data_IF_413027048777
#
_entry.id   IF_413027048777
#
_cell.length_a   1.000
_cell.length_b   1.000
_cell.length_c   1.000
_cell.angle_alpha   90.00
_cell.angle_beta   90.00
_cell.angle_gamma   90.00
#
_symmetry.space_group_name_H-M   'P 1'
#
loop_
_entity.id
_entity.type
_entity.pdbx_description
1 polymer ?
#
# COMPACT_ATOMS: atom_id res chain seq x y z
N UNK A 1 20.63 -17.16 15.58
CA UNK A 1 20.08 -17.15 14.70
C UNK A 1 19.29 -15.65 14.54
N UNK A 2 19.04 -15.31 15.59
CA UNK A 2 18.11 -13.69 16.01
C UNK A 2 19.05 -12.70 15.46
N UNK A 3 19.99 -12.29 15.97
CA UNK A 3 21.51 -11.66 15.47
C UNK A 3 20.81 -11.15 13.41
N UNK A 4 21.41 -12.56 12.83
CA UNK A 4 21.05 -12.22 11.52
C UNK A 4 19.78 -12.05 10.84
N UNK A 5 18.99 -12.58 11.32
CA UNK A 5 17.28 -12.09 11.35
C UNK A 5 17.22 -10.68 11.28
N UNK A 6 18.04 -10.28 12.21
CA UNK A 6 17.17 -8.52 12.61
C UNK A 6 18.24 -7.98 12.29
N UNK A 7 19.51 -8.21 11.62
CA UNK A 7 20.22 -7.90 10.50
C UNK A 7 19.57 -7.33 9.43
N UNK A 8 18.71 -8.44 8.37
CA UNK A 8 18.03 -8.50 7.86
C UNK A 8 16.46 -7.51 7.62
N UNK A 9 16.26 -7.49 8.64
CA UNK A 9 14.71 -7.25 8.59
C UNK A 9 15.09 -6.54 10.02
N UNK A 10 15.13 -5.53 10.47
CA UNK A 10 15.12 -4.34 11.76
C UNK A 10 14.00 -4.13 12.20
N UNK A 11 13.98 -4.56 13.44
CA UNK A 11 12.46 -4.27 14.23
C UNK A 11 11.64 -3.00 13.82
N UNK A 12 11.97 -1.91 13.89
CA UNK A 12 11.54 -0.90 12.96
C UNK A 12 11.16 -0.49 12.07
N UNK A 13 11.10 -1.51 10.69
CA UNK A 13 11.83 -1.58 9.17
C UNK A 13 10.19 -2.52 9.28
N UNK A 14 10.26 -3.53 10.00
CA UNK A 14 9.46 -4.80 9.62
C UNK A 14 7.57 -4.48 10.53
N UNK A 15 7.03 -5.19 9.77
CA UNK A 15 5.38 -5.19 9.71
C UNK A 15 5.82 -6.25 11.25
N UNK A 16 5.02 -5.54 12.46
CA UNK A 16 4.78 -5.92 13.60
C UNK A 16 4.17 -7.28 13.85
N UNK A 17 3.17 -7.90 12.72
CA UNK A 17 2.74 -8.94 12.82
C UNK A 17 3.48 -10.31 12.19
N UNK A 18 4.37 -9.96 11.62
CA UNK A 18 5.43 -10.85 11.10
C UNK A 18 6.51 -11.10 12.10
N UNK A 19 6.88 -9.69 12.79
CA UNK A 19 7.84 -9.63 13.70
C UNK A 19 7.69 -10.47 14.20
N UNK A 20 6.19 -10.69 14.75
CA UNK A 20 5.84 -11.34 16.86
C UNK A 20 5.65 -12.34 16.14
N UNK A 21 5.59 -13.01 15.10
CA UNK A 21 5.26 -14.47 14.27
C UNK A 21 6.89 -14.91 14.62
N UNK A 22 7.69 -14.64 14.58
CA UNK A 22 8.82 -14.74 14.17
C UNK A 22 9.57 -14.78 15.75
N UNK A 23 9.19 -13.55 16.35
CA UNK A 23 9.83 -13.34 18.04
C UNK A 23 8.98 -14.57 18.55
N UNK A 24 7.93 -14.91 18.63
CA UNK A 24 7.75 -16.03 19.06
C UNK A 24 8.16 -17.46 19.54
N UNK A 25 8.95 -17.30 18.16
CA UNK A 25 9.88 -18.52 18.41
C UNK A 25 10.98 -18.11 19.06
N UNK A 26 11.92 -17.02 18.80
CA UNK A 26 12.80 -17.27 19.47
C UNK A 26 12.95 -16.83 20.49
N UNK A 27 11.56 -16.29 21.46
CA UNK A 27 11.48 -16.60 22.96
C UNK A 27 11.19 -17.51 23.74
N UNK A 28 10.52 -18.28 22.61
CA UNK A 28 10.56 -20.05 23.33
C UNK A 28 11.95 -20.32 23.53
N UNK A 29 13.24 -20.06 22.87
CA UNK A 29 14.35 -20.50 22.98
C UNK A 29 15.35 -19.74 24.19
N UNK A 30 15.07 -18.82 25.18
CA UNK A 30 15.08 -18.03 25.65
C UNK A 30 15.05 -18.31 27.30
N UNK A 31 16.34 -18.48 28.22
CA UNK A 31 16.29 -19.34 29.22
C UNK A 31 15.36 -18.34 30.30
N UNK A 32 15.27 -16.95 29.94
CA UNK A 32 14.38 -16.10 30.89
C UNK A 32 12.67 -16.39 30.28
N UNK A 33 12.43 -17.40 29.72
CA UNK A 33 11.06 -17.23 28.89
C UNK A 33 10.15 -17.62 29.94
N UNK A 34 9.27 -16.59 30.09
CA UNK A 34 7.82 -16.27 31.13
C UNK A 34 7.26 -17.40 30.09
N UNK A 35 6.68 -18.22 30.74
CA UNK A 35 6.00 -19.38 29.96
C UNK A 35 4.34 -18.81 30.04
N UNK A 36 4.09 -18.02 30.82
CA UNK A 36 2.29 -17.38 30.62
C UNK A 36 2.34 -16.15 29.74
N UNK A 37 3.50 -15.72 29.43
CA UNK A 37 3.29 -14.73 28.42
C UNK A 37 4.07 -15.35 26.94
N UNK A 38 4.22 -16.45 26.66
CA UNK A 38 4.59 -17.47 26.10
C UNK A 38 3.25 -17.87 25.37
N UNK A 39 2.54 -18.57 26.63
CA UNK A 39 1.48 -18.79 26.20
C UNK A 39 0.11 -17.72 25.67
N UNK A 40 0.10 -16.77 26.21
CA UNK A 40 -0.40 -15.55 25.73
C UNK A 40 -0.68 -15.31 24.40
N UNK A 41 0.44 -15.16 24.21
CA UNK A 41 1.34 -14.64 23.07
C UNK A 41 0.65 -15.54 21.61
N UNK A 42 0.71 -16.92 22.08
CA UNK A 42 0.64 -17.67 20.99
C UNK A 42 -0.78 -17.53 20.99
N UNK A 43 -1.76 -17.75 21.78
CA UNK A 43 -3.30 -17.68 21.57
C UNK A 43 -3.68 -16.33 20.97
N UNK A 44 -2.99 -15.13 21.29
CA UNK A 44 -3.19 -14.11 20.79
C UNK A 44 -3.15 -14.44 19.31
N UNK A 45 -2.13 -14.76 19.12
CA UNK A 45 -2.04 -15.17 17.71
C UNK A 45 -2.50 -15.52 16.82
N UNK A 46 -2.88 -16.81 17.66
CA UNK A 46 -4.17 -17.78 16.87
C UNK A 46 -5.00 -17.64 16.73
N UNK A 47 -5.62 -16.65 17.70
CA UNK A 47 -7.10 -15.99 17.57
C UNK A 47 -7.39 -15.33 16.51
N UNK A 48 -6.49 -13.98 16.24
CA UNK A 48 -6.04 -12.86 14.99
C UNK A 48 -6.26 -13.52 13.86
N UNK A 49 -5.41 -14.97 14.08
CA UNK A 49 -4.99 -15.46 12.44
C UNK A 49 -6.17 -16.42 12.08
N UNK A 50 -7.37 -16.90 13.09
CA UNK A 50 -8.35 -17.36 12.89
C UNK A 50 -9.37 -16.09 12.60
N UNK A 51 -9.60 -15.00 12.95
CA UNK A 51 -10.65 -13.83 12.65
C UNK A 51 -10.24 -13.23 11.07
N UNK A 52 -8.80 -13.25 10.99
CA UNK A 52 -8.44 -12.79 9.68
C UNK A 52 -8.38 -13.79 8.44
N UNK A 53 -8.37 -15.04 8.55
CA UNK A 53 -8.38 -15.98 7.58
C UNK A 53 -10.23 -16.04 7.50
N UNK A 54 -11.17 -15.70 8.13
CA UNK A 54 -12.29 -15.35 8.11
C UNK A 54 -13.07 -14.25 7.14
N UNK A 55 -11.97 -13.17 7.42
CA UNK A 55 -11.80 -11.46 6.70
C UNK A 55 -11.84 -12.12 5.22
N UNK A 56 -10.69 -13.07 4.98
CA UNK A 56 -10.11 -13.18 3.78
C UNK A 56 -11.05 -14.31 2.66
N UNK A 57 -11.63 -14.67 3.60
CA UNK A 57 -12.44 -15.78 3.00
C UNK A 57 -13.59 -14.82 2.39
N UNK A 58 -14.37 -13.84 2.71
CA UNK A 58 -15.81 -13.14 2.84
C UNK A 58 -14.74 -11.83 1.12
N UNK A 59 -13.67 -11.51 1.86
CA UNK A 59 -13.10 -10.70 0.51
C UNK A 59 -12.95 -11.75 -0.92
N UNK A 60 -12.29 -12.89 -0.76
CA UNK A 60 -12.10 -13.57 -1.97
C UNK A 60 -13.80 -13.84 -2.63
N UNK A 61 -14.57 -14.18 -1.88
CA UNK A 61 -15.94 -14.53 -2.00
C UNK A 61 -16.50 -13.13 -3.14
N UNK A 62 -16.50 -11.92 -2.20
CA UNK A 62 -16.87 -10.85 -3.23
C UNK A 62 -16.13 -10.81 -4.15
N UNK A 63 -14.32 -10.85 -4.40
CA UNK A 63 -13.96 -10.83 -5.85
C UNK A 63 -14.27 -11.59 -6.33
N UNK A 64 -14.59 -12.72 -6.22
CA UNK A 64 -15.12 -13.42 -7.62
C UNK A 64 -16.44 -12.86 -8.03
N UNK A 65 -17.44 -12.79 -7.12
CA UNK A 65 -18.32 -12.09 -7.25
C UNK A 65 -18.34 -10.73 -8.29
N UNK A 66 -17.86 -10.04 -8.22
CA UNK A 66 -17.09 -8.96 -8.99
C UNK A 66 -16.62 -9.35 -10.79
N UNK A 67 -16.41 -10.63 -10.26
CA UNK A 67 -15.99 -11.84 -11.89
C UNK A 67 -14.88 -10.91 -13.13
N UNK A 68 -13.87 -9.89 -12.23
CA UNK A 68 -13.06 -9.43 -13.50
C UNK A 68 -11.99 -9.99 -13.69
N UNK A 69 -11.92 -10.93 -13.20
CA UNK A 69 -10.94 -12.51 -13.87
C UNK A 69 -11.11 -12.41 -15.22
N UNK A 70 -12.55 -12.76 -15.47
CA UNK A 70 -13.30 -13.94 -16.55
C UNK A 70 -13.08 -12.37 -17.52
N UNK A 71 -13.91 -10.98 -17.19
CA UNK A 71 -14.26 -10.07 -18.19
C UNK A 71 -12.69 -9.28 -18.44
N UNK A 72 -11.73 -9.31 -17.69
CA UNK A 72 -10.56 -8.87 -17.76
C UNK A 72 -9.03 -9.54 -18.15
N UNK A 73 -8.65 -9.88 -19.04
CA UNK A 73 -7.40 -11.12 -19.66
C UNK A 73 -6.72 -10.64 -18.71
N UNK A 74 -5.68 -9.16 -18.17
CA UNK A 74 -4.80 -8.98 -17.74
C UNK A 74 -5.06 -8.59 -16.15
N UNK A 75 -5.92 -8.64 -15.43
CA UNK A 75 -6.30 -9.04 -14.54
C UNK A 75 -5.89 -10.35 -13.77
N UNK A 76 -4.90 -9.84 -12.49
CA UNK A 76 -3.80 -10.75 -11.64
C UNK A 76 -4.62 -11.10 -10.50
N UNK A 77 -4.51 -12.06 -9.71
CA UNK A 77 -5.57 -12.58 -8.84
C UNK A 77 -4.61 -12.12 -7.53
N UNK A 78 -4.96 -11.02 -7.22
CA UNK A 78 -3.84 -10.20 -6.02
C UNK A 78 -4.94 -10.20 -4.87
N UNK A 79 -5.57 -11.07 -4.77
CA UNK A 79 -6.57 -10.62 -3.05
C UNK A 79 -5.91 -10.87 -1.99
N UNK A 80 -4.95 -12.09 -1.86
CA UNK A 80 -4.15 -12.46 -0.73
C UNK A 80 -2.82 -11.38 0.20
N UNK A 81 -2.34 -10.69 -1.42
CA UNK A 81 -1.58 -9.98 -1.42
C UNK A 81 -1.85 -8.05 -0.84
N UNK A 82 -3.19 -7.68 -1.27
CA UNK A 82 -3.59 -6.85 -0.68
C UNK A 82 -4.38 -6.77 0.54
N UNK A 83 -4.86 -8.07 1.12
CA UNK A 83 -5.17 -8.10 2.32
C UNK A 83 -3.85 -8.49 3.17
N UNK A 84 -2.71 -8.52 2.73
CA UNK A 84 -1.55 -8.66 3.68
C UNK A 84 -1.45 -7.63 3.78
N UNK A 85 -1.21 -6.52 2.47
CA UNK A 85 -1.10 -4.81 2.95
C UNK A 85 -1.93 -4.25 4.37
N UNK A 86 -3.30 -4.61 3.71
CA UNK A 86 -4.20 -4.11 5.01
C UNK A 86 -4.14 -4.63 6.06
N UNK A 87 -3.58 -5.99 6.51
CA UNK A 87 -2.88 -6.56 7.80
C UNK A 87 -1.71 -5.90 8.58
N UNK A 88 -0.76 -5.48 7.26
CA UNK A 88 0.48 -4.70 7.80
C UNK A 88 0.02 -3.30 8.58
N UNK A 89 -0.84 -2.37 7.70
CA UNK A 89 -1.25 -1.29 8.14
C UNK A 89 -2.14 -1.52 9.66
N UNK A 90 -3.25 -2.40 9.50
CA UNK A 90 -4.07 -2.39 10.95
C UNK A 90 -4.45 -3.84 11.09
N UNK A 91 -3.67 -4.79 12.30
CA UNK A 91 -3.67 -6.34 12.55
C UNK A 91 -4.47 -6.50 13.77
N UNK A 92 -4.89 -5.04 14.48
CA UNK A 92 -5.94 -5.07 15.88
C UNK A 92 -7.42 -5.44 15.48
N UNK A 93 -8.14 -6.30 16.36
CA UNK A 93 -9.77 -6.57 15.92
C UNK A 93 -10.41 -5.78 15.72
N UNK A 94 -10.35 -4.45 15.98
CA UNK A 94 -11.30 -3.18 16.07
C UNK A 94 -10.96 -2.44 14.65
N UNK A 95 -9.93 -2.80 13.95
CA UNK A 95 -9.51 -2.20 13.01
C UNK A 95 -10.32 -3.22 11.37
N UNK A 96 -11.18 -4.27 12.13
CA UNK A 96 -11.69 -4.90 10.91
C UNK A 96 -12.33 -4.25 9.46
N UNK A 97 -13.31 -3.56 9.93
CA UNK A 97 -13.61 -2.57 8.67
C UNK A 97 -12.71 -2.19 8.17
N UNK A 98 -11.90 -1.21 8.56
CA UNK A 98 -10.25 -0.38 7.73
C UNK A 98 -9.55 -1.45 6.71
N UNK A 99 -9.38 -2.36 7.66
CA UNK A 99 -8.70 -3.67 6.79
C UNK A 99 -9.77 -4.31 5.05
N UNK A 100 -10.95 -4.25 5.35
CA UNK A 100 -12.09 -5.19 4.27
C UNK A 100 -11.72 -3.77 3.54
N UNK A 101 -12.38 -2.68 4.00
CA UNK A 101 -12.04 -1.90 2.99
C UNK A 101 -11.18 -1.33 2.04
N UNK A 102 -9.79 -1.74 2.86
CA UNK A 102 -8.50 -0.84 2.03
C UNK A 102 -8.47 -1.98 1.23
N UNK A 103 -8.69 -3.61 1.44
CA UNK A 103 -8.44 -4.92 0.44
C UNK A 103 -9.73 -4.91 -0.54
N UNK A 104 -10.58 -4.43 -0.66
CA UNK A 104 -11.79 -4.21 -1.50
C UNK A 104 -10.98 -2.81 -2.92
N UNK A 105 -11.05 -1.54 -2.10
CA UNK A 105 -10.07 -0.44 -2.85
C UNK A 105 -9.05 -0.91 -3.67
N UNK A 106 -8.37 -1.37 -3.48
CA UNK A 106 -6.98 -2.20 -3.87
C UNK A 106 -7.12 -2.90 -4.98
N UNK A 107 -7.99 -3.95 -4.73
CA UNK A 107 -8.00 -5.23 -6.04
C UNK A 107 -8.78 -4.78 -7.32
N UNK A 108 -9.40 -3.29 -7.31
CA UNK A 108 -9.74 -2.57 -8.27
C UNK A 108 -8.54 -1.44 -8.84
N UNK A 109 -7.99 -1.61 -9.44
CA UNK A 109 -6.82 -0.70 -10.41
C UNK A 109 -6.66 -0.73 -11.84
N UNK A 110 -7.38 0.38 -12.00
CA UNK A 110 -6.83 0.92 -13.31
C UNK A 110 -7.87 2.52 -13.99
N UNK A 111 -7.57 3.31 -14.36
CA UNK A 111 -8.07 4.47 -13.84
C UNK A 111 -8.53 5.05 -15.93
N UNK A 112 -9.42 6.17 -15.35
CA UNK A 112 -10.66 6.62 -16.68
C UNK A 112 -10.37 7.25 -17.63
N UNK A 113 -11.41 7.06 -18.63
CA UNK A 113 -11.30 7.19 -20.32
C UNK A 113 -10.96 6.67 -21.14
N UNK A 114 -12.31 5.17 -21.00
CA UNK A 114 -11.39 3.78 -21.33
C UNK A 114 -12.12 3.04 -22.58
N UNK A 115 -11.66 2.26 -23.04
CA UNK A 115 -12.40 1.29 -24.31
C UNK A 115 -13.10 0.05 -22.96
N UNK A 116 -14.04 -0.48 -23.59
CA UNK A 116 -15.07 -1.10 -23.33
C UNK A 116 -15.02 -1.68 -21.95
N UNK A 117 -13.54 -2.93 -22.06
CA UNK A 117 -12.73 -3.44 -20.99
C UNK A 117 -12.79 -2.65 -19.61
N UNK A 118 -12.42 -1.40 -19.83
CA UNK A 118 -11.96 -0.45 -18.35
C UNK A 118 -13.17 -0.09 -17.93
N UNK A 119 -14.49 0.16 -18.97
CA UNK A 119 -16.00 0.71 -18.55
C UNK A 119 -16.16 -0.74 -16.73
N UNK A 120 -15.91 -1.54 -17.24
CA UNK A 120 -16.30 -3.00 -16.02
C UNK A 120 -15.82 -2.56 -14.87
N UNK A 121 -13.97 -2.26 -15.22
CA UNK A 121 -13.34 -1.89 -14.42
C UNK A 121 -13.88 -0.66 -13.17
N UNK A 122 -14.18 0.81 -14.22
CA UNK A 122 -14.72 1.83 -13.46
C UNK A 122 -15.86 1.96 -12.87
N UNK A 123 -16.95 1.10 -13.20
CA UNK A 123 -18.04 0.26 -12.86
C UNK A 123 -17.77 -0.26 -11.31
N UNK A 124 -17.07 -0.97 -11.60
CA UNK A 124 -16.62 -2.04 -10.30
C UNK A 124 -16.09 -1.65 -8.89
N UNK A 125 -15.03 0.12 -9.09
CA UNK A 125 -14.93 0.52 -8.39
C UNK A 125 -15.51 2.03 -8.22
N UNK A 126 -16.68 2.21 -8.99
CA UNK A 126 -17.65 3.36 -8.18
C UNK A 126 -18.90 2.20 -7.55
N UNK A 127 -18.90 1.18 -7.80
CA UNK A 127 -20.01 0.45 -7.11
C UNK A 127 -19.42 0.14 -5.33
N UNK A 128 -17.84 -0.46 -5.14
CA UNK A 128 -17.47 -0.44 -4.16
C UNK A 128 -17.60 0.79 -3.02
N UNK A 129 -17.12 2.11 -3.77
CA UNK A 129 -17.19 3.17 -3.27
C UNK A 129 -18.69 3.74 -2.66
N UNK A 130 -19.69 3.12 -3.63
CA UNK A 130 -20.75 3.72 -3.30
C UNK A 130 -21.39 2.20 -1.71
N UNK A 131 -21.05 1.28 -1.71
CA UNK A 131 -20.71 0.47 -0.84
C UNK A 131 -20.62 0.57 0.14
N UNK A 132 -19.30 1.17 0.20
CA UNK A 132 -18.61 1.73 1.49
C UNK A 132 -19.20 3.02 2.01
N UNK A 133 -19.91 3.95 1.20
CA UNK A 133 -20.74 5.28 1.15
C UNK A 133 -21.58 4.76 1.76
N UNK A 134 -22.42 3.51 1.67
CA UNK A 134 -23.92 2.96 2.26
C UNK A 134 -23.60 2.36 3.74
N UNK A 135 -22.53 2.11 3.74
CA UNK A 135 -22.16 1.74 5.12
C UNK A 135 -22.21 2.73 6.11
N UNK A 136 -21.17 3.65 5.49
CA UNK A 136 -20.63 4.43 5.89
C UNK A 136 -22.35 5.64 6.44
N UNK A 137 -23.19 5.67 5.87
CA UNK A 137 -24.11 6.32 5.74
C UNK A 137 -25.03 5.64 6.61
N UNK A 138 -24.98 4.69 7.44
CA UNK A 138 -26.35 4.25 8.24
C UNK A 138 -25.49 4.96 10.04
N UNK A 139 -24.13 5.48 10.01
CA UNK A 139 -24.11 6.40 11.19
C UNK A 139 -23.34 7.59 10.65
N UNK A 140 -24.59 8.29 9.33
CA UNK A 140 -23.78 9.41 9.35
C UNK A 140 -22.45 9.55 8.87
N UNK A 141 -21.72 9.34 8.28
CA UNK A 141 -20.10 8.97 8.17
C UNK A 141 -20.13 9.10 7.08
N UNK A 142 -21.05 9.77 5.80
CA UNK A 142 -20.75 9.62 4.44
C UNK A 142 -20.26 10.34 3.99
N UNK A 143 -19.54 11.38 4.60
CA UNK A 143 -18.34 12.67 3.95
C UNK A 143 -17.30 12.28 4.22
N UNK A 144 -16.67 10.70 5.30
CA UNK A 144 -15.60 10.17 5.04
C UNK A 144 -15.21 9.61 3.53
N UNK A 145 -16.36 9.16 2.91
CA UNK A 145 -16.05 8.77 1.41
C UNK A 145 -15.77 9.60 0.10
N UNK A 146 -16.22 11.00 0.42
CA UNK A 146 -16.61 11.89 -0.40
C UNK A 146 -14.93 12.54 -0.64
N UNK A 147 -14.22 12.41 -0.02
CA UNK A 147 -12.94 13.07 0.12
C UNK A 147 -11.88 12.11 -0.67
N UNK A 148 -11.52 11.34 0.13
CA UNK A 148 -10.36 9.88 -1.07
C UNK A 148 -11.03 10.17 -2.35
N UNK A 149 -12.45 9.80 -2.94
CA UNK A 149 -12.70 9.57 -4.08
C UNK A 149 -12.22 10.72 -4.72
N UNK A 150 -12.26 12.00 -4.10
CA UNK A 150 -12.68 13.10 -5.35
C UNK A 150 -11.04 13.86 -5.08
N UNK A 151 -10.57 13.68 -3.79
CA UNK A 151 -9.18 14.79 -4.35
C UNK A 151 -7.66 14.25 -4.29
N UNK A 152 -7.63 13.04 -3.67
CA UNK A 152 -6.74 12.14 -3.83
C UNK A 152 -6.91 11.05 -4.96
N UNK A 153 -7.81 10.27 -5.34
CA UNK A 153 -7.92 9.48 -6.70
C UNK A 153 -7.28 10.61 -7.73
N UNK A 154 -8.21 11.96 -8.18
CA UNK A 154 -7.61 12.74 -9.38
C UNK A 154 -6.21 13.21 -9.18
N UNK A 155 -5.74 13.38 -8.57
CA UNK A 155 -4.37 13.28 -8.22
C UNK A 155 -3.56 12.24 -8.07
N UNK A 156 -4.22 11.07 -8.00
CA UNK A 156 -3.28 9.57 -8.63
C UNK A 156 -3.62 9.60 -10.22
N UNK A 157 -4.82 9.98 -10.69
CA UNK A 157 -5.00 9.90 -12.51
C UNK A 157 -4.41 11.09 -13.06
N UNK A 158 -4.02 11.77 -12.42
CA UNK A 158 -3.20 12.98 -13.53
C UNK A 158 -1.78 12.66 -13.27
N UNK A 159 -1.25 11.95 -12.12
CA UNK A 159 0.55 11.58 -11.99
C UNK A 159 0.31 10.36 -12.99
N UNK A 160 -0.44 9.27 -12.93
CA UNK A 160 -0.39 8.63 -13.88
C UNK A 160 -0.68 9.02 -15.70
N UNK A 161 -1.02 10.15 -15.88
CA UNK A 161 -1.20 10.13 -16.80
C UNK A 161 -0.10 11.00 -17.57
N UNK A 162 0.55 11.69 -16.41
CA UNK A 162 2.06 12.40 -16.61
C UNK A 162 3.07 10.94 -16.92
N UNK A 163 2.95 10.15 -16.11
CA UNK A 163 4.03 8.94 -16.37
C UNK A 163 3.39 8.28 -18.08
N UNK A 164 2.04 8.19 -18.50
CA UNK A 164 1.81 7.94 -19.56
C UNK A 164 2.46 9.14 -20.76
N UNK A 165 2.31 10.10 -20.22
CA UNK A 165 3.24 10.91 -21.03
C UNK A 165 4.72 10.61 -21.55
N UNK A 166 5.49 10.16 -20.24
CA UNK A 166 6.97 9.98 -20.26
C UNK A 166 7.08 8.76 -21.15
N UNK A 167 5.97 7.96 -20.59
CA UNK A 167 6.09 6.02 -21.49
C UNK A 167 6.44 6.69 -22.99
N UNK A 168 5.07 7.43 -23.58
CA UNK A 168 4.75 7.42 -24.81
C UNK A 168 6.05 8.70 -25.42
N UNK A 169 6.71 9.61 -25.05
CA UNK A 169 7.35 10.38 -25.34
C UNK A 169 8.89 9.80 -25.43
N UNK A 170 9.32 8.73 -24.68
CA UNK A 170 10.77 8.35 -24.54
C UNK A 170 11.33 9.38 -23.44
N UNK A 171 10.78 9.56 -22.39
CA UNK A 171 11.42 10.93 -21.71
C UNK A 171 11.45 10.10 -20.73
N UNK A 172 12.52 10.95 -20.09
CA UNK A 172 13.48 9.88 -18.74
C UNK A 172 13.36 11.56 -18.18
N UNK A 173 12.67 11.64 -16.94
CA UNK A 173 12.51 12.78 -16.04
C UNK A 173 13.60 13.00 -15.31
N UNK A 174 13.85 13.97 -14.66
CA UNK A 174 15.31 14.35 -13.58
C UNK A 174 14.41 13.36 -12.11
N UNK A 175 14.90 13.47 -11.66
CA UNK A 175 14.93 12.57 -9.66
C UNK A 175 13.50 13.51 -9.28
N UNK A 176 14.35 14.71 -9.39
CA UNK A 176 13.02 15.54 -8.68
C UNK A 176 11.95 15.60 -9.15
N UNK A 177 11.35 15.61 -10.75
CA UNK A 177 10.28 15.57 -11.18
C UNK A 177 9.82 13.87 -10.58
N UNK A 178 10.31 13.40 -11.41
CA UNK A 178 9.96 11.81 -11.01
C UNK A 178 9.69 11.48 -9.41
N UNK A 179 10.48 12.03 -8.23
CA UNK A 179 10.02 12.02 -7.54
C UNK A 179 8.50 12.65 -6.76
N UNK A 180 8.48 13.85 -7.12
CA UNK A 180 7.09 15.20 -6.71
C UNK A 180 5.91 14.14 -7.33
N UNK A 181 5.94 13.52 -8.88
CA UNK A 181 5.01 12.43 -9.19
C UNK A 181 4.75 11.32 -8.41
N UNK A 182 6.25 10.52 -8.21
CA UNK A 182 6.29 9.65 -7.12
C UNK A 182 5.22 9.75 -5.81
N UNK A 183 5.00 10.76 -5.56
CA UNK A 183 4.38 10.76 -4.14
C UNK A 183 3.03 10.49 -4.28
N UNK A 184 2.51 10.59 -5.46
CA UNK A 184 0.88 10.59 -5.42
C UNK A 184 1.03 9.08 -6.05
N UNK A 185 1.75 8.49 -7.24
CA UNK A 185 1.80 7.35 -7.67
C UNK A 185 2.29 6.15 -6.69
N UNK A 186 2.89 6.61 -5.71
CA UNK A 186 3.08 5.41 -4.60
C UNK A 186 2.42 5.08 -3.70
N UNK A 187 0.64 5.97 -4.01
CA UNK A 187 -0.20 5.85 -3.48
C UNK A 187 -0.61 5.96 -2.09
N UNK A 188 0.25 6.11 -1.65
CA UNK A 188 0.68 6.30 0.54
C UNK A 188 -0.65 7.50 0.84
N UNK A 189 -0.78 8.42 0.41
CA UNK A 189 -2.01 9.50 0.38
C UNK A 189 -3.35 8.98 0.34
N UNK A 190 -3.59 7.81 -0.48
CA UNK A 190 -4.31 6.95 -0.82
C UNK A 190 -5.03 6.12 0.02
N UNK A 191 -4.00 5.08 0.29
CA UNK A 191 -3.91 4.47 1.14
C UNK A 191 -4.07 4.89 2.46
N UNK A 192 -3.62 6.17 3.01
CA UNK A 192 -3.85 6.70 4.44
C UNK A 192 -5.41 7.46 4.26
N UNK A 193 -5.88 7.89 3.37
CA UNK A 193 -7.24 8.30 3.39
C UNK A 193 -8.06 6.99 3.21
N UNK A 194 -8.30 5.94 2.62
CA UNK A 194 -9.10 4.59 2.51
C UNK A 194 -9.10 3.96 3.75
N UNK A 195 -7.67 3.87 4.51
CA UNK A 195 -7.65 2.99 6.03
C UNK A 195 -8.65 3.74 6.61
N UNK A 196 -8.36 5.38 6.94
CA UNK A 196 -9.40 6.12 7.81
C UNK A 196 -10.79 5.69 7.64
N UNK A 197 -11.20 5.69 6.82
CA UNK A 197 -12.72 5.33 6.47
C UNK A 197 -13.30 4.39 7.29
N UNK A 198 -12.97 3.44 7.43
CA UNK A 198 -13.30 2.67 8.98
C UNK A 198 -12.10 2.82 10.07
N UNK A 199 -11.82 3.97 10.38
CA UNK A 199 -11.08 4.56 12.05
C UNK A 199 -12.41 4.99 12.56
N UNK A 200 -12.61 4.50 13.97
CA UNK A 200 -13.92 4.98 14.67
C UNK A 200 -14.05 6.38 14.67
N UNK A 201 -13.91 7.36 15.98
CA UNK A 201 -14.14 8.50 16.00
C UNK A 201 -13.16 9.49 15.36
N UNK A 202 -11.89 9.06 14.93
CA UNK A 202 -10.61 10.24 14.84
C UNK A 202 -11.00 10.15 13.52
N UNK A 203 -11.41 9.36 12.45
CA UNK A 203 -11.46 10.10 11.38
C UNK A 203 -12.53 11.03 11.48
N UNK A 204 -12.20 12.17 11.65
CA UNK A 204 -12.96 13.75 11.34
C UNK A 204 -12.30 14.56 9.75
N UNK A 205 -13.13 15.68 9.43
CA UNK A 205 -12.47 16.16 8.49
C UNK A 205 -11.92 16.53 8.49
N UNK A 206 -11.35 17.48 9.56
CA UNK A 206 -9.75 17.49 9.98
C UNK A 206 -8.70 16.74 9.74
N UNK A 207 -9.20 15.93 9.87
CA UNK A 207 -7.58 14.37 9.77
C UNK A 207 -8.28 13.89 8.13
N UNK A 208 -8.89 14.36 7.49
CA UNK A 208 -8.85 13.96 5.90
C UNK A 208 -7.82 15.31 4.95
N UNK A 209 -8.77 16.26 5.90
CA UNK A 209 -7.78 17.55 5.51
C UNK A 209 -6.23 17.77 5.67
N UNK A 210 -5.91 17.37 6.27
CA UNK A 210 -4.52 17.36 7.13
C UNK A 210 -3.64 16.55 5.76
N UNK A 211 -4.62 15.66 5.36
CA UNK A 211 -3.29 14.43 4.42
C UNK A 211 -2.93 15.05 2.89
N UNK A 212 -4.12 16.78 2.89
CA UNK A 212 -3.89 17.67 1.58
C UNK A 212 -2.96 18.39 1.76
N UNK A 213 -2.61 18.90 2.99
CA UNK A 213 -1.87 19.42 2.98
C UNK A 213 0.13 18.69 3.20
N UNK A 214 0.00 17.82 2.75
CA UNK A 214 1.31 17.31 2.24
C UNK A 214 2.30 17.09 3.67
N UNK A 215 1.74 16.66 4.67
CA UNK A 215 2.79 16.82 5.89
C UNK A 215 3.99 15.49 5.93
N UNK A 216 5.27 16.07 6.31
CA UNK A 216 6.28 15.42 6.06
C UNK A 216 6.53 14.37 6.36
N UNK A 217 5.42 12.94 7.21
CA UNK A 217 5.54 12.01 7.72
C UNK A 217 5.31 11.25 6.19
N UNK A 218 3.88 12.07 5.38
CA UNK A 218 3.34 11.29 4.53
C UNK A 218 4.63 11.33 3.17
N UNK A 219 5.10 12.48 3.14
CA UNK A 219 5.69 13.10 1.74
C UNK A 219 6.99 11.38 1.95
N UNK A 220 7.86 11.40 3.12
CA UNK A 220 8.86 10.86 3.48
C UNK A 220 8.29 9.33 3.43
N UNK A 221 7.15 8.93 3.66
CA UNK A 221 6.46 7.73 3.46
C UNK A 221 6.33 7.34 1.36
N UNK A 222 5.35 8.21 1.29
CA UNK A 222 5.65 7.93 0.22
C UNK A 222 6.77 7.77 -0.63
N UNK A 223 8.14 8.12 -0.39
CA UNK A 223 9.26 8.30 -1.19
C UNK A 223 9.73 7.01 -1.06
N UNK A 224 9.75 6.59 0.50
CA UNK A 224 10.23 5.28 0.65
C UNK A 224 9.22 3.96 0.00
N UNK A 225 8.01 4.28 0.11
CA UNK A 225 7.48 3.11 -0.92
C UNK A 225 7.30 3.10 -2.10
N UNK A 226 7.41 4.18 -2.85
CA UNK A 226 7.96 4.36 -4.62
C UNK A 226 9.05 3.49 -4.72
N UNK A 227 10.51 4.13 -3.98
CA UNK A 227 11.96 4.01 -4.49
C UNK A 227 12.13 2.23 -4.09
N UNK A 228 11.75 1.78 -3.05
CA UNK A 228 11.20 0.40 -2.54
C UNK A 228 10.91 -0.45 -3.47
N UNK A 229 9.42 0.32 -4.02
CA UNK A 229 8.85 -0.45 -4.81
C UNK A 229 9.85 -0.40 -6.07
N UNK A 230 10.41 0.33 -6.47
CA UNK A 230 11.04 0.52 -7.86
C UNK A 230 12.20 -0.28 -7.66
N UNK A 231 13.09 -0.85 -6.72
CA UNK A 231 14.00 -1.92 -6.64
C UNK A 231 13.48 -2.89 -6.83
N UNK A 232 12.70 -3.10 -6.34
CA UNK A 232 12.04 -4.20 -6.23
C UNK A 232 11.46 -4.94 -7.14
N UNK A 233 11.08 -4.58 -8.15
CA UNK A 233 10.30 -4.77 -9.36
C UNK A 233 11.05 -4.55 -10.82
N UNK A 234 12.52 -3.88 -10.35
CA UNK A 234 13.06 -2.79 -11.60
C UNK A 234 13.34 -3.87 -12.92
N UNK A 235 13.78 -4.95 -12.33
CA UNK A 235 14.30 -6.05 -13.78
C UNK A 235 13.20 -6.89 -14.19
N UNK A 236 12.09 -6.88 -14.03
CA UNK A 236 10.34 -7.16 -14.60
C UNK A 236 9.64 -6.24 -14.94
N UNK A 237 10.09 -5.24 -14.80
CA UNK A 237 9.02 -3.73 -15.09
C UNK A 237 9.94 -3.52 -16.38
N UNK A 238 12.03 -3.60 -16.24
CA UNK A 238 12.55 -3.64 -17.54
C UNK A 238 12.09 -4.43 -18.45
N UNK A 239 11.61 -5.71 -18.52
CA UNK A 239 11.60 -6.97 -18.93
C UNK A 239 10.03 -6.78 -19.88
N UNK A 240 9.31 -5.92 -19.26
CA UNK A 240 7.97 -5.60 -19.96
C UNK A 240 8.53 -4.26 -20.89
N UNK A 241 9.34 -3.62 -20.99
CA UNK A 241 9.66 -2.60 -21.18
C UNK A 241 8.27 -1.45 -21.25
N UNK A 242 8.65 -1.38 -20.05
CA UNK A 242 7.59 -0.71 -18.87
C UNK A 242 8.17 0.93 -19.17
N UNK A 243 7.98 1.96 -18.50
CA UNK A 243 8.50 3.53 -18.32
C UNK A 243 9.24 3.55 -17.30
N UNK A 244 10.63 4.41 -17.47
CA UNK A 244 11.54 5.19 -17.08
C UNK A 244 11.12 4.80 -15.46
N UNK A 245 11.54 4.09 -14.06
CA UNK A 245 11.60 4.11 -12.43
C UNK A 245 12.50 5.40 -12.21
N UNK A 246 12.69 5.61 -10.89
CA UNK A 246 13.51 5.92 -10.45
C UNK A 246 15.07 5.50 -10.48
N UNK A 247 15.08 4.15 -10.88
CA UNK A 247 16.28 3.59 -11.43
C UNK A 247 16.38 4.24 -12.42
N UNK A 248 16.25 4.12 -13.97
CA UNK A 248 16.56 5.18 -14.91
C UNK A 248 16.57 6.66 -14.63
N UNK A 249 15.93 7.44 -13.87
CA UNK A 249 15.88 8.83 -13.54
C UNK A 249 17.32 9.09 -13.04
N UNK A 250 17.63 8.17 -11.99
CA UNK A 250 19.43 8.26 -11.54
C UNK A 250 20.03 8.11 -12.19
N UNK A 251 19.96 7.19 -12.66
CA UNK A 251 21.03 6.72 -13.70
C UNK A 251 21.66 7.68 -14.83
N UNK A 252 20.20 8.23 -15.55
CA UNK A 252 20.26 9.08 -16.40
C UNK A 252 21.20 10.89 -15.57
N UNK A 253 20.63 11.40 -14.36
CA UNK A 253 20.94 12.47 -13.72
C UNK A 253 22.34 12.41 -13.60
N UNK A 254 22.93 11.40 -12.79
CA UNK A 254 23.81 11.08 -12.10
C UNK A 254 25.01 10.63 -13.09
N UNK A 255 25.29 10.38 -14.48
CA UNK A 255 25.78 9.23 -15.29
C UNK A 255 26.12 8.22 -14.57
N UNK A 256 25.36 7.25 -14.13
CA UNK A 256 25.92 6.57 -12.80
C UNK A 256 25.31 4.93 -13.93
N UNK A 257 25.95 3.59 -12.80
CA UNK A 257 25.92 2.17 -13.12
C UNK A 257 24.75 2.14 -12.44
N UNK A 258 24.11 1.20 -12.93
CA UNK A 258 22.75 0.08 -12.22
C UNK A 258 23.09 0.23 -10.53
N UNK A 259 24.34 -0.40 -10.43
CA UNK A 259 24.76 -0.70 -9.24
C UNK A 259 25.10 0.68 -8.16
N UNK A 260 25.41 1.63 -8.63
CA UNK A 260 25.26 2.37 -8.08
C UNK A 260 24.00 3.53 -7.84
N UNK A 261 22.99 3.79 -8.49
CA UNK A 261 21.61 3.75 -8.56
C UNK A 261 20.92 3.17 -7.38
N UNK A 262 21.40 1.74 -7.53
CA UNK A 262 20.84 0.99 -6.18
C UNK A 262 21.26 2.02 -5.17
N UNK A 263 22.38 2.09 -5.02
CA UNK A 263 23.07 2.29 -3.95
C UNK A 263 22.64 3.42 -3.36
N UNK A 264 22.47 4.31 -4.40
CA UNK A 264 22.16 6.02 -4.12
C UNK A 264 20.37 6.29 -3.83
N UNK A 265 19.63 5.44 -4.42
CA UNK A 265 18.01 5.27 -4.24
C UNK A 265 17.79 4.34 -2.68
N UNK A 266 18.82 3.97 -1.97
CA UNK A 266 18.92 2.87 -0.63
C UNK A 266 19.47 4.16 0.39
N UNK A 267 20.13 5.04 -0.12
CA UNK A 267 20.66 6.16 1.30
C UNK A 267 19.92 7.39 0.60
N UNK A 268 19.29 7.02 -0.02
CA UNK A 268 17.42 8.18 -0.06
C UNK A 268 16.70 7.60 0.97
N UNK A 269 16.21 6.95 0.59
CA UNK A 269 15.28 5.81 1.76
C UNK A 269 15.69 5.41 2.71
N UNK A 270 17.21 5.52 3.06
CA UNK A 270 17.41 6.04 4.59
C UNK A 270 17.71 6.94 5.11
N UNK A 271 17.34 7.96 4.08
CA UNK A 271 17.11 9.62 4.97
C UNK A 271 15.80 9.97 4.95
N UNK A 272 15.22 9.51 4.39
CA UNK A 272 13.54 9.47 4.74
C UNK A 272 13.14 8.93 5.74
N UNK A 273 13.72 7.65 6.07
CA UNK A 273 13.50 6.83 7.03
C UNK A 273 13.93 7.39 8.73
N UNK A 274 14.67 8.82 8.42
CA UNK A 274 15.09 9.42 9.48
C UNK A 274 14.15 10.69 9.61
N UNK A 275 13.47 11.18 8.43
CA UNK A 275 12.16 12.05 8.52
C UNK A 275 11.19 11.61 9.23
N UNK A 276 10.80 10.18 9.45
CA UNK A 276 9.69 9.60 10.15
C UNK A 276 9.55 9.23 11.05
N UNK A 277 11.16 9.36 11.97
CA UNK A 277 11.29 9.45 13.10
C UNK A 277 11.79 10.49 13.92
#
# INVERSE_FOLDING_TARGET
MEVSYTLKYPINKTIARVATRKYISFYQEDKSCDQVLLNFAKLDFNTLQKMHKRELCDITRWWKELNLANELPFTRDRVVELYFWSLGVYFEPQNKVARIILAKVWNIDAAENLAPYMKIFYTALLHLYKEVANELAKENKSFRVNFPISEVNEKVGESLFTRGGWYHGNTIPRMEEYMKNGIETSVIPNLTAASWLGMGDEATKEAFKWITTEPPILIASSIIARLLNDIVSHEREMERGDVASGIECYMDEYDATKEEAYMGIRKLIEKNWKDLN
#
